data_IF_862298225456
#
_entry.id   IF_862298225456
#
_cell.length_a   1.000
_cell.length_b   1.000
_cell.length_c   1.000
_cell.angle_alpha   90.00
_cell.angle_beta   90.00
_cell.angle_gamma   90.00
#
_symmetry.space_group_name_H-M   'P 1'
#
loop_
_entity.id
_entity.type
_entity.pdbx_description
1 polymer ?
#
# COMPACT_ATOMS: atom_id res chain seq x y z
N UNK A 1 11.25 10.35 2.27
CA UNK A 1 10.10 10.85 2.29
C UNK A 1 10.09 11.41 3.70
N UNK A 2 9.50 12.60 3.89
CA UNK A 2 9.58 13.48 5.28
C UNK A 2 8.31 12.82 5.89
N UNK A 3 8.70 12.10 6.72
CA UNK A 3 7.42 12.00 8.03
C UNK A 3 7.07 12.61 8.98
N UNK A 4 6.00 13.18 8.66
CA UNK A 4 5.49 14.02 9.39
C UNK A 4 4.84 13.31 10.33
N UNK A 5 5.78 13.51 11.40
CA UNK A 5 5.71 13.13 13.43
C UNK A 5 4.56 13.96 13.70
N UNK A 6 3.20 13.42 13.76
CA UNK A 6 1.88 13.53 13.74
C UNK A 6 2.14 13.85 15.34
N UNK A 7 2.30 14.85 15.59
CA UNK A 7 2.44 15.26 17.42
C UNK A 7 1.48 15.05 18.06
N UNK A 8 0.77 13.77 18.23
CA UNK A 8 -0.70 13.80 19.20
C UNK A 8 -0.83 15.04 19.86
N UNK A 9 -1.78 15.79 20.32
CA UNK A 9 -1.90 17.16 20.90
C UNK A 9 -3.17 16.37 21.95
N UNK A 10 -2.89 15.56 22.59
CA UNK A 10 -3.66 15.53 24.16
C UNK A 10 -4.21 16.97 24.20
N UNK A 11 -5.62 17.07 23.78
CA UNK A 11 -6.27 18.28 24.24
C UNK A 11 -7.75 17.99 25.04
N UNK A 12 -7.65 17.56 26.19
CA UNK A 12 -8.78 17.61 27.18
C UNK A 12 -9.51 18.78 26.85
N UNK A 13 -10.60 18.80 26.46
CA UNK A 13 -11.35 19.53 25.84
C UNK A 13 -12.37 20.11 26.54
N UNK A 14 -12.50 20.82 28.10
CA UNK A 14 -13.50 20.45 28.37
C UNK A 14 -14.59 21.85 28.11
N UNK A 15 -15.21 21.66 27.08
CA UNK A 15 -16.03 22.64 26.12
C UNK A 15 -17.10 23.51 26.99
N UNK A 16 -16.38 24.35 27.76
CA UNK A 16 -17.33 25.24 28.37
C UNK A 16 -18.48 25.66 27.42
N UNK A 17 -20.31 24.64 27.88
CA UNK A 17 -21.08 25.26 27.32
C UNK A 17 -21.66 26.60 27.82
N UNK A 18 -21.85 27.42 27.24
CA UNK A 18 -22.66 28.73 27.86
C UNK A 18 -23.97 28.69 27.94
N UNK A 19 -24.72 28.29 28.97
CA UNK A 19 -26.10 28.33 29.68
C UNK A 19 -26.80 29.34 28.70
N UNK A 20 -27.53 29.23 28.26
CA UNK A 20 -28.51 30.32 26.96
C UNK A 20 -29.75 29.92 28.16
N UNK A 21 -29.86 30.72 28.86
CA UNK A 21 -31.21 30.73 29.78
C UNK A 21 -32.30 31.72 29.05
N UNK A 22 -33.54 31.34 28.39
CA UNK A 22 -34.79 32.43 27.76
C UNK A 22 -34.73 33.03 29.30
N UNK A 23 -35.14 34.50 29.05
CA UNK A 23 -35.30 34.76 30.58
C UNK A 23 -36.47 35.23 31.50
N UNK A 24 -36.05 34.74 32.51
CA UNK A 24 -37.75 35.05 33.60
C UNK A 24 -36.88 35.13 35.19
N UNK A 25 -36.66 35.78 35.67
CA UNK A 25 -36.48 35.83 36.87
C UNK A 25 -37.31 35.25 38.19
N UNK A 26 -37.21 34.41 38.39
CA UNK A 26 -37.21 33.78 39.98
C UNK A 26 -36.15 32.75 40.31
N UNK A 27 -36.34 33.80 41.87
CA UNK A 27 -34.98 33.00 42.61
C UNK A 27 -35.62 31.94 43.38
N UNK A 28 -35.65 31.15 42.94
CA UNK A 28 -35.68 29.49 43.45
C UNK A 28 -34.91 28.46 43.00
N UNK A 29 -34.07 27.49 43.87
CA UNK A 29 -33.04 26.95 43.57
C UNK A 29 -32.78 26.54 41.94
N UNK A 30 -31.41 26.78 41.45
CA UNK A 30 -30.98 26.93 40.26
C UNK A 30 -30.33 25.16 39.85
N UNK A 31 -31.56 24.58 39.63
CA UNK A 31 -31.19 22.99 38.72
C UNK A 31 -29.68 22.92 37.67
N UNK A 32 -29.08 22.79 37.76
CA UNK A 32 -27.99 22.65 37.08
C UNK A 32 -27.39 21.39 36.32
N UNK A 33 -27.14 21.02 34.95
CA UNK A 33 -26.59 20.25 34.26
C UNK A 33 -25.74 20.25 33.46
N UNK A 34 -24.33 19.54 33.84
CA UNK A 34 -23.10 19.64 32.90
C UNK A 34 -23.04 17.97 32.53
N UNK A 35 -22.07 17.81 31.23
CA UNK A 35 -21.85 16.46 30.93
C UNK A 35 -20.20 16.68 30.68
N UNK A 36 -19.63 15.94 31.19
CA UNK A 36 -18.22 15.47 31.02
C UNK A 36 -18.21 14.32 30.25
N UNK A 37 -16.99 14.35 28.87
CA UNK A 37 -16.77 13.01 28.13
C UNK A 37 -15.09 12.70 27.96
N UNK A 38 -14.77 11.54 28.67
CA UNK A 38 -13.85 11.16 29.01
C UNK A 38 -13.05 10.74 27.54
N UNK A 39 -11.69 10.32 27.42
CA UNK A 39 -11.00 9.89 26.55
C UNK A 39 -11.31 8.74 25.76
N UNK A 40 -11.87 7.75 26.36
CA UNK A 40 -12.40 6.00 25.80
C UNK A 40 -13.95 6.89 25.46
N UNK A 41 -14.46 7.81 25.15
CA UNK A 41 -15.84 8.57 24.53
C UNK A 41 -16.86 8.05 25.62
N UNK A 42 -16.62 8.06 27.03
CA UNK A 42 -17.92 7.60 27.68
C UNK A 42 -17.70 9.01 28.74
N UNK A 43 -19.14 9.25 28.83
CA UNK A 43 -19.81 10.78 29.71
C UNK A 43 -20.37 10.71 30.45
N UNK A 44 -20.00 11.28 31.28
CA UNK A 44 -20.60 11.54 32.51
C UNK A 44 -21.30 12.31 33.01
N UNK A 45 -22.72 12.61 32.89
CA UNK A 45 -23.51 13.60 33.08
C UNK A 45 -24.16 14.18 34.82
N UNK A 46 -23.98 15.39 35.30
CA UNK A 46 -24.30 15.29 36.52
C UNK A 46 -25.10 16.45 36.92
N UNK A 47 -26.01 16.31 37.65
CA UNK A 47 -27.09 17.40 38.15
C UNK A 47 -26.87 17.75 39.14
N UNK A 48 -26.93 18.96 39.81
CA UNK A 48 -27.19 19.84 40.55
C UNK A 48 -27.94 20.56 40.91
N UNK A 49 -28.49 20.84 42.20
CA UNK A 49 -29.51 22.13 42.71
C UNK A 49 -28.91 22.59 43.81
N UNK A 50 -28.63 23.70 43.90
CA UNK A 50 -27.71 24.53 44.52
C UNK A 50 -26.57 24.45 45.12
N UNK A 51 -25.64 23.61 44.23
CA UNK A 51 -24.66 23.16 43.83
C UNK A 51 -24.71 21.72 44.74
N UNK A 52 -25.82 21.63 45.24
CA UNK A 52 -25.64 19.64 45.57
C UNK A 52 -26.29 18.59 44.37
N UNK A 53 -25.41 17.75 44.80
CA UNK A 53 -25.52 16.66 43.62
C UNK A 53 -27.42 16.08 44.21
N UNK A 54 -27.59 15.58 42.87
CA UNK A 54 -29.63 15.38 43.51
C UNK A 54 -29.05 14.07 42.46
N UNK A 55 -29.54 13.36 43.76
CA UNK A 55 -30.49 11.30 43.01
C UNK A 55 -31.92 11.42 42.78
N UNK A 56 -31.64 10.30 42.04
CA UNK A 56 -32.69 9.87 41.48
C UNK A 56 -33.69 11.46 40.28
N UNK A 57 -32.53 12.06 39.84
CA UNK A 57 -32.99 13.07 38.98
C UNK A 57 -33.33 12.71 37.68
N UNK A 58 -34.55 13.07 37.07
CA UNK A 58 -34.80 12.88 35.42
C UNK A 58 -33.79 13.06 34.51
N UNK A 59 -33.31 12.23 33.77
CA UNK A 59 -32.21 13.09 33.05
C UNK A 59 -32.79 12.08 31.35
N UNK A 60 -32.85 13.49 30.80
CA UNK A 60 -33.71 12.83 29.13
C UNK A 60 -32.61 13.30 28.33
N UNK A 61 -32.17 12.38 27.68
CA UNK A 61 -31.18 12.01 26.27
C UNK A 61 -31.64 12.05 24.77
N UNK A 62 -31.41 13.26 23.84
CA UNK A 62 -32.41 13.17 22.70
C UNK A 62 -31.00 13.84 21.80
N UNK A 63 -31.15 12.65 20.49
CA UNK A 63 -29.60 13.36 19.74
C UNK A 63 -30.37 14.36 19.00
N UNK A 64 -29.39 15.58 18.44
CA UNK A 64 -30.05 16.38 18.10
C UNK A 64 -29.40 15.69 15.58
N UNK A 65 -30.49 16.79 15.22
CA UNK A 65 -29.79 16.74 13.46
C UNK A 65 -30.32 15.54 13.68
N UNK A 66 -31.53 14.73 13.67
CA UNK A 66 -32.18 13.39 13.54
C UNK A 66 -31.01 12.37 13.58
N UNK A 67 -29.88 12.64 14.22
CA UNK A 67 -29.25 11.09 14.53
C UNK A 67 -29.43 10.27 15.36
N UNK A 68 -28.53 9.34 15.53
CA UNK A 68 -28.54 8.30 16.67
C UNK A 68 -27.61 7.76 17.23
N UNK A 69 -28.09 7.93 18.90
CA UNK A 69 -27.36 7.78 19.98
C UNK A 69 -27.84 6.80 20.71
N UNK A 70 -27.25 5.76 21.50
CA UNK A 70 -27.39 4.25 21.87
C UNK A 70 -28.19 4.51 23.46
N UNK A 71 -28.03 5.57 23.85
CA UNK A 71 -28.24 6.30 24.95
C UNK A 71 -29.49 7.33 25.17
N UNK A 72 -30.09 7.30 24.31
CA UNK A 72 -31.26 8.07 24.14
C UNK A 72 -32.33 7.84 25.24
N UNK A 73 -32.83 8.82 25.51
CA UNK A 73 -34.28 8.45 26.49
C UNK A 73 -34.05 8.89 27.90
N UNK A 74 -34.95 8.24 28.40
CA UNK A 74 -34.68 8.87 30.21
C UNK A 74 -33.68 7.95 30.55
N UNK A 75 -32.96 8.61 31.87
CA UNK A 75 -32.14 7.98 33.20
C UNK A 75 -32.38 8.85 33.93
N UNK A 76 -31.70 7.92 35.11
CA UNK A 76 -32.13 8.67 36.36
C UNK A 76 -30.90 8.61 37.03
N UNK A 77 -29.96 10.13 37.82
CA UNK A 77 -29.24 9.91 38.44
C UNK A 77 -28.85 9.10 39.87
N UNK A 78 -27.69 8.59 39.54
CA UNK A 78 -27.07 7.84 40.77
C UNK A 78 -27.02 8.49 42.21
N UNK A 79 -26.45 7.70 43.22
CA UNK A 79 -26.15 8.04 44.50
C UNK A 79 -25.43 9.27 44.57
N UNK A 80 -24.53 9.59 43.47
CA UNK A 80 -23.67 10.83 43.39
C UNK A 80 -24.07 11.96 42.70
N UNK A 81 -25.16 11.51 42.30
CA UNK A 81 -26.53 12.75 41.45
C UNK A 81 -26.15 12.91 39.64
N UNK A 82 -25.22 11.21 39.71
CA UNK A 82 -24.43 11.26 37.70
C UNK A 82 -25.15 10.21 37.42
N UNK A 83 -25.07 10.25 36.34
CA UNK A 83 -25.79 9.17 34.98
C UNK A 83 -24.65 9.07 34.09
N UNK A 84 -24.09 7.56 33.55
CA UNK A 84 -23.12 7.56 32.92
C UNK A 84 -23.79 7.13 31.53
N UNK A 85 -23.08 7.45 31.04
CA UNK A 85 -23.59 7.09 29.04
C UNK A 85 -22.36 6.66 28.47
N UNK A 86 -22.90 5.88 27.35
CA UNK A 86 -21.85 5.10 26.77
C UNK A 86 -20.88 6.02 25.61
N UNK A 87 -19.95 5.56 25.18
CA UNK A 87 -18.97 6.53 23.83
C UNK A 87 -20.14 6.02 22.83
N UNK A 88 -20.07 7.17 22.09
CA UNK A 88 -20.91 7.18 20.87
C UNK A 88 -19.98 6.44 19.83
N UNK A 89 -20.68 5.87 19.18
CA UNK A 89 -20.15 5.34 17.75
C UNK A 89 -19.21 6.19 16.35
N UNK A 90 -20.17 7.46 16.53
CA UNK A 90 -20.06 8.17 15.63
C UNK A 90 -20.19 9.79 16.21
N UNK A 91 -19.58 10.98 15.84
CA UNK A 91 -19.72 11.99 16.19
C UNK A 91 -21.00 12.75 16.32
N UNK A 92 -21.55 13.13 17.52
CA UNK A 92 -23.30 13.33 17.79
C UNK A 92 -22.99 14.05 18.66
N UNK A 93 -24.02 15.02 18.62
CA UNK A 93 -24.29 16.38 19.11
C UNK A 93 -25.75 15.84 20.12
N UNK A 94 -25.86 16.19 21.61
CA UNK A 94 -27.16 15.06 22.37
C UNK A 94 -27.52 16.57 23.38
N UNK A 95 -28.92 16.51 23.38
CA UNK A 95 -29.29 17.56 24.25
C UNK A 95 -29.61 16.81 25.18
N UNK A 96 -29.54 17.52 26.25
CA UNK A 96 -29.29 16.74 27.80
C UNK A 96 -30.72 17.50 28.51
N UNK A 97 -32.05 17.32 28.86
CA UNK A 97 -32.76 17.96 29.87
C UNK A 97 -32.61 17.10 30.78
N UNK A 98 -32.51 18.24 32.43
CA UNK A 98 -33.53 17.53 33.60
C UNK A 98 -34.30 17.70 34.31
N UNK A 99 -35.25 17.22 34.94
CA UNK A 99 -35.90 17.66 35.97
C UNK A 99 -35.70 17.20 37.08
N UNK A 100 -35.86 18.22 37.88
CA UNK A 100 -36.17 18.17 39.84
C UNK A 100 -37.09 18.92 40.59
N UNK A 101 -38.06 18.25 41.22
CA UNK A 101 -38.97 19.33 41.31
C UNK A 101 -39.57 20.05 40.62
N UNK A 102 -39.98 19.82 39.40
CA UNK A 102 -40.64 20.66 38.13
C UNK A 102 -40.00 22.10 38.31
N UNK A 103 -38.26 22.05 38.54
CA UNK A 103 -37.58 22.71 37.51
C UNK A 103 -36.58 21.91 36.78
N UNK A 104 -36.56 22.94 35.81
CA UNK A 104 -36.12 22.24 34.51
C UNK A 104 -34.57 22.99 34.18
N UNK A 105 -33.91 22.11 33.98
CA UNK A 105 -32.00 22.63 33.22
C UNK A 105 -31.73 21.91 31.73
N UNK A 106 -30.99 22.46 31.10
CA UNK A 106 -30.65 21.94 29.78
C UNK A 106 -29.25 22.32 29.33
N UNK A 107 -28.50 21.49 28.55
CA UNK A 107 -27.59 21.49 28.08
C UNK A 107 -27.25 20.87 26.59
N UNK A 108 -26.44 21.28 26.37
CA UNK A 108 -26.18 20.91 24.94
C UNK A 108 -24.57 20.12 24.89
N UNK A 109 -24.54 19.00 24.55
CA UNK A 109 -23.36 18.35 24.22
C UNK A 109 -22.74 18.02 23.02
N UNK A 110 -21.63 18.18 22.35
CA UNK A 110 -20.78 17.68 21.14
C UNK A 110 -19.83 16.28 22.17
N UNK A 111 -20.60 15.54 21.78
CA UNK A 111 -20.15 14.07 21.85
C UNK A 111 -18.98 13.24 20.50
N UNK A 112 -17.64 12.83 20.78
CA UNK A 112 -17.04 12.62 19.93
C UNK A 112 -16.51 11.17 19.99
N UNK A 113 -16.78 10.60 19.24
CA UNK A 113 -16.71 8.95 19.06
C UNK A 113 -14.98 9.04 19.30
N UNK A 114 -14.92 7.69 20.31
CA UNK A 114 -13.55 7.31 20.68
C UNK A 114 -13.43 7.13 19.26
N UNK A 115 -11.69 7.66 18.51
CA UNK A 115 -10.83 6.89 17.69
C UNK A 115 -10.45 5.57 18.26
N UNK A 116 -11.80 4.65 17.09
CA UNK A 116 -11.22 2.85 17.53
C UNK A 116 -9.74 3.19 16.33
N UNK A 117 -8.90 3.24 17.39
CA UNK A 117 -7.21 3.19 16.38
C UNK A 117 -6.98 1.19 16.64
N UNK A 118 -7.69 0.49 16.58
CA UNK A 118 -7.82 -0.41 15.77
C UNK A 118 -8.12 -0.78 14.82
N UNK A 119 -9.01 0.19 13.80
CA UNK A 119 -9.69 0.02 12.77
C UNK A 119 -9.22 0.47 11.89
N UNK A 120 -7.57 0.98 11.54
CA UNK A 120 -7.09 0.99 10.08
C UNK A 120 -5.71 0.37 10.57
N UNK A 121 -5.92 -0.84 9.48
CA UNK A 121 -4.63 -1.71 9.41
C UNK A 121 -3.60 -0.89 8.54
N UNK A 122 -2.27 -1.68 8.56
CA UNK A 122 -1.40 -0.57 7.77
C UNK A 122 -0.26 -1.61 7.52
N UNK A 123 0.07 -1.70 6.49
CA UNK A 123 1.39 -2.42 6.14
C UNK A 123 1.96 -1.87 6.15
N UNK A 124 3.82 -2.08 6.26
CA UNK A 124 4.73 -1.40 5.29
C UNK A 124 5.83 -2.65 5.32
N UNK A 125 6.51 -2.61 4.55
CA UNK A 125 7.84 -3.11 3.93
C UNK A 125 9.30 -2.78 4.19
N UNK A 126 10.20 -2.92 4.98
CA UNK A 126 11.44 -2.37 4.91
C UNK A 126 12.24 -3.75 4.59
N UNK A 127 13.28 -3.40 3.86
CA UNK A 127 14.41 -4.36 3.80
C UNK A 127 15.69 -3.51 4.36
N UNK A 128 16.29 -4.89 4.86
CA UNK A 128 18.08 -4.58 5.59
C UNK A 128 19.14 -4.75 4.27
N UNK A 129 20.44 -3.94 4.68
CA UNK A 129 21.08 -3.93 4.12
C UNK A 129 21.86 -5.26 3.26
N UNK A 130 21.26 -6.56 4.09
CA UNK A 130 22.05 -7.76 3.55
C UNK A 130 20.83 -8.29 2.85
N UNK A 131 19.80 -7.71 2.28
CA UNK A 131 18.70 -7.75 1.26
C UNK A 131 17.44 -8.19 2.01
N UNK A 132 17.68 -8.79 3.27
CA UNK A 132 16.16 -8.87 4.11
C UNK A 132 15.47 -8.16 4.18
N UNK A 133 13.88 -9.08 3.91
CA UNK A 133 12.45 -8.04 4.21
C UNK A 133 12.18 -7.93 5.78
N UNK A 134 11.38 -7.45 5.90
CA UNK A 134 10.58 -6.87 7.04
C UNK A 134 9.40 -6.72 6.46
N UNK A 135 8.11 -6.91 6.67
CA UNK A 135 6.44 -6.83 6.41
C UNK A 135 6.41 -6.51 7.82
N UNK A 136 5.96 -5.38 8.45
CA UNK A 136 5.22 -4.80 9.55
C UNK A 136 3.51 -4.71 9.40
N UNK A 137 2.83 -5.11 10.11
CA UNK A 137 1.29 -4.95 9.84
C UNK A 137 1.19 -4.13 11.29
N UNK A 138 0.41 -3.32 11.33
CA UNK A 138 -0.03 -2.30 12.02
C UNK A 138 -1.62 -1.59 12.48
N UNK A 139 -2.24 -1.71 14.03
CA UNK A 139 -2.89 -0.97 13.31
C UNK A 139 -3.04 0.37 13.66
N UNK A 140 -4.26 1.31 13.71
CA UNK A 140 -3.64 2.73 13.67
C UNK A 140 -3.88 3.29 14.73
N UNK A 141 -3.36 2.63 15.92
CA UNK A 141 -2.31 2.72 17.46
C UNK A 141 -1.14 3.15 16.82
N UNK A 142 -0.65 2.74 15.95
CA UNK A 142 0.64 1.77 15.79
C UNK A 142 1.35 0.39 16.25
N UNK A 143 0.48 -0.53 16.89
CA UNK A 143 0.69 -1.33 17.69
C UNK A 143 0.87 -2.81 16.22
N UNK A 144 1.91 -3.51 16.71
CA UNK A 144 1.78 -4.75 15.69
C UNK A 144 0.71 -5.34 15.93
N UNK A 145 0.22 -6.04 14.71
CA UNK A 145 -1.21 -6.81 15.06
C UNK A 145 -0.69 -8.10 14.79
N UNK A 146 -0.58 -9.19 15.51
CA UNK A 146 -0.39 -10.61 15.42
C UNK A 146 -1.65 -11.31 14.90
N UNK A 147 -1.24 -12.59 14.96
CA UNK A 147 -2.04 -13.64 13.56
C UNK A 147 -2.63 -12.71 12.57
N UNK A 148 -2.10 -11.62 12.06
CA UNK A 148 -2.85 -11.43 10.54
C UNK A 148 -1.81 -12.45 9.39
N UNK A 149 -3.19 -12.44 8.37
CA UNK A 149 -2.48 -13.24 7.53
C UNK A 149 -2.11 -11.66 6.47
N UNK A 150 -0.59 -12.51 5.76
CA UNK A 150 0.21 -11.30 5.21
C UNK A 150 0.28 -12.95 3.65
N UNK A 151 -0.78 -12.07 2.48
CA UNK A 151 -0.50 -12.38 1.33
C UNK A 151 0.85 -11.96 0.59
N UNK A 152 1.87 -12.63 -0.03
CA UNK A 152 3.13 -12.02 -1.10
C UNK A 152 2.93 -12.35 -2.16
N UNK A 153 2.70 -11.26 -3.06
CA UNK A 153 2.27 -11.61 -4.52
C UNK A 153 4.14 -11.40 -5.07
N UNK A 154 4.64 -11.21 -6.36
CA UNK A 154 5.48 -11.54 -6.76
C UNK A 154 4.92 -10.85 -8.32
N UNK A 155 4.64 -9.07 -8.71
CA UNK A 155 4.35 -8.48 -9.57
C UNK A 155 5.41 -8.81 -11.09
N UNK A 156 4.32 -8.51 -12.12
CA UNK A 156 5.90 -8.80 -13.21
C UNK A 156 6.03 -10.43 -13.72
N UNK A 157 5.35 -11.30 -13.34
CA UNK A 157 5.57 -12.82 -13.94
C UNK A 157 6.96 -12.59 -13.14
N UNK A 158 7.62 -11.94 -12.15
CA UNK A 158 8.70 -12.19 -11.58
C UNK A 158 8.44 -14.02 -10.21
N UNK A 159 9.57 -13.96 -9.97
CA UNK A 159 9.35 -15.68 -8.92
C UNK A 159 10.05 -15.03 -8.02
N UNK A 160 9.43 -15.16 -6.63
CA UNK A 160 10.03 -14.58 -5.60
C UNK A 160 9.88 -16.31 -4.12
N UNK A 161 10.70 -16.22 -3.37
CA UNK A 161 10.89 -17.46 -2.46
C UNK A 161 9.81 -17.42 -1.46
N UNK A 162 9.72 -16.07 -1.15
CA UNK A 162 8.81 -16.06 -0.16
C UNK A 162 7.40 -15.53 -0.92
N UNK A 163 6.72 -15.88 -2.22
CA UNK A 163 5.27 -15.69 -2.58
C UNK A 163 4.36 -16.20 -2.02
N UNK A 164 3.55 -16.19 -1.51
CA UNK A 164 2.14 -16.66 -0.77
C UNK A 164 1.98 -16.11 0.58
N UNK A 165 1.19 -16.91 1.61
CA UNK A 165 -0.07 -16.71 2.79
C UNK A 165 1.30 -17.06 3.88
N UNK A 166 1.25 -16.11 4.82
CA UNK A 166 2.37 -16.17 5.82
C UNK A 166 1.88 -15.48 6.94
N UNK A 167 1.68 -15.48 8.33
CA UNK A 167 0.91 -15.23 9.41
C UNK A 167 2.34 -14.54 10.11
N UNK A 168 1.46 -13.36 10.56
CA UNK A 168 2.77 -12.22 11.55
C UNK A 168 3.09 -12.69 13.12
N UNK A 169 4.17 -12.65 13.60
CA UNK A 169 3.99 -12.99 14.63
C UNK A 169 3.58 -12.23 15.81
N UNK A 170 4.30 -12.30 17.10
CA UNK A 170 3.43 -11.60 18.11
C UNK A 170 4.07 -9.82 18.29
N UNK A 171 4.97 -9.56 17.45
CA UNK A 171 4.65 -8.39 17.47
C UNK A 171 4.29 -7.50 16.15
N UNK A 172 3.42 -8.44 15.42
CA UNK A 172 3.03 -8.26 14.19
C UNK A 172 3.66 -8.01 13.06
N UNK A 173 4.94 -8.78 12.82
CA UNK A 173 5.87 -8.52 11.77
C UNK A 173 6.08 -10.08 11.05
N UNK A 174 6.28 -10.11 9.74
CA UNK A 174 7.15 -11.61 9.07
C UNK A 174 8.46 -11.20 8.28
N UNK A 175 9.12 -11.79 8.64
CA UNK A 175 10.26 -11.58 7.73
C UNK A 175 10.65 -12.41 6.79
N UNK A 176 11.26 -11.68 5.58
CA UNK A 176 11.17 -11.82 4.02
C UNK A 176 12.74 -12.30 3.87
N UNK A 177 12.99 -13.22 2.82
CA UNK A 177 14.36 -13.50 2.88
C UNK A 177 14.97 -13.01 1.51
N UNK A 178 15.90 -12.39 1.57
CA UNK A 178 17.03 -11.38 0.48
C UNK A 178 16.43 -12.04 -0.94
N UNK A 179 16.15 -11.20 -2.06
CA UNK A 179 15.93 -11.69 -3.09
C UNK A 179 17.09 -11.95 -4.18
N UNK A 180 17.00 -12.81 -4.80
CA UNK A 180 18.16 -13.37 -6.41
C UNK A 180 18.04 -12.04 -7.21
N UNK A 181 17.29 -11.36 -7.29
CA UNK A 181 16.79 -10.72 -8.49
C UNK A 181 16.06 -9.48 -8.08
N UNK A 182 16.21 -8.07 -8.63
CA UNK A 182 15.22 -6.94 -8.05
C UNK A 182 13.92 -7.88 -8.37
N UNK A 183 13.10 -7.64 -7.95
CA UNK A 183 11.87 -7.76 -7.90
C UNK A 183 10.33 -6.80 -6.87
N UNK A 184 9.60 -6.63 -7.83
CA UNK A 184 8.52 -6.02 -7.21
C UNK A 184 7.57 -6.76 -6.53
N UNK A 185 7.11 -6.92 -5.22
CA UNK A 185 6.29 -7.60 -4.57
C UNK A 185 5.07 -6.76 -3.95
N UNK A 186 3.63 -7.14 -3.96
CA UNK A 186 2.90 -6.77 -3.31
C UNK A 186 2.60 -7.46 -2.05
N UNK A 187 2.24 -6.51 -1.21
CA UNK A 187 1.96 -7.44 0.09
C UNK A 187 0.14 -7.26 0.36
N UNK A 188 0.15 -8.26 1.14
CA UNK A 188 -1.80 -7.53 1.37
C UNK A 188 -1.84 -8.40 2.77
N UNK A 189 -2.18 -7.45 3.72
CA UNK A 189 -2.85 -7.93 5.03
C UNK A 189 -4.08 -8.21 5.24
N UNK A 190 -4.20 -8.97 6.12
CA UNK A 190 -5.98 -9.20 6.56
C UNK A 190 -5.73 -9.54 7.87
N UNK A 191 -6.40 -8.84 8.60
CA UNK A 191 -6.75 -9.01 10.14
C UNK A 191 -8.09 -8.38 10.77
N UNK A 192 -9.09 -8.78 11.46
CA UNK A 192 -10.61 -8.15 12.14
C UNK A 192 -11.53 -7.99 10.84
N UNK A 193 -11.37 -8.22 9.66
CA UNK A 193 -12.14 -7.98 8.70
C UNK A 193 -11.90 -6.96 8.19
N UNK A 194 -10.77 -6.54 8.02
CA UNK A 194 -10.10 -5.38 7.83
C UNK A 194 -8.76 -5.83 6.49
N UNK A 195 -8.17 -4.96 5.47
CA UNK A 195 -7.54 -5.27 4.69
C UNK A 195 -6.28 -4.39 4.38
N UNK A 196 -5.25 -4.22 4.15
CA UNK A 196 -4.58 -3.11 4.07
C UNK A 196 -3.32 -3.93 2.70
N UNK A 197 -2.69 -2.75 1.87
CA UNK A 197 -1.96 -3.61 0.81
C UNK A 197 -0.75 -2.87 0.67
N UNK A 198 0.36 -2.76 0.58
CA UNK A 198 1.55 -1.96 0.18
C UNK A 198 2.26 -2.84 -1.27
N UNK A 199 2.86 -1.79 -2.11
CA UNK A 199 3.72 -2.48 -3.39
C UNK A 199 4.75 -1.80 -3.03
N UNK A 200 6.49 -2.75 -3.02
CA UNK A 200 7.55 -2.56 -2.80
C UNK A 200 8.45 -3.08 -4.08
N UNK A 201 9.46 -2.55 -3.92
CA UNK A 201 10.36 -3.28 -4.75
C UNK A 201 11.91 -3.71 -4.25
N UNK A 202 11.96 -5.17 -3.56
CA UNK A 202 13.35 -5.57 -2.80
C UNK A 202 13.86 -5.83 -3.71
N UNK A 203 15.12 -5.10 -3.27
CA UNK A 203 16.71 -5.55 -4.33
C UNK A 203 17.82 -6.48 -3.80
N UNK A 204 18.38 -6.96 -4.91
CA UNK A 204 19.36 -7.92 -4.47
C UNK A 204 20.50 -7.50 -3.52
N UNK A 205 21.07 -8.01 -2.29
CA UNK A 205 22.08 -7.40 -1.54
C UNK A 205 23.41 -6.54 -2.26
N UNK A 206 23.53 -5.86 -1.97
CA UNK A 206 25.01 -4.75 -2.52
C UNK A 206 25.94 -5.88 -2.58
N UNK A 207 25.96 -6.91 -1.36
CA UNK A 207 27.30 -7.73 -1.76
C UNK A 207 27.15 -8.80 -2.84
N UNK A 208 25.62 -9.26 -3.24
CA UNK A 208 25.68 -10.73 -3.64
C UNK A 208 25.35 -9.70 -5.45
N UNK A 209 25.67 -8.53 -5.45
CA UNK A 209 25.69 -8.53 -7.04
C UNK A 209 27.12 -8.62 -7.94
N UNK A 210 27.59 -10.17 -7.79
CA UNK A 210 28.33 -11.16 -9.26
C UNK A 210 27.40 -11.29 -10.38
N UNK A 211 25.67 -10.68 -10.27
CA UNK A 211 25.87 -10.99 -11.54
C UNK A 211 25.20 -9.59 -12.10
N UNK A 212 25.05 -8.22 -11.38
CA UNK A 212 25.13 -7.00 -12.07
C UNK A 212 26.11 -6.09 -12.49
N UNK A 213 27.30 -6.15 -12.02
CA UNK A 213 28.45 -5.62 -12.41
C UNK A 213 29.03 -5.90 -13.78
N UNK A 214 29.04 -5.08 -14.56
CA UNK A 214 30.04 -4.76 -16.13
C UNK A 214 31.31 -5.47 -15.69
N UNK A 215 31.72 -5.83 -16.80
CA UNK A 215 32.78 -6.95 -16.49
C UNK A 215 34.09 -5.93 -16.72
N UNK A 216 34.20 -4.42 -16.57
CA UNK A 216 34.68 -3.42 -15.71
C UNK A 216 34.92 -3.40 -14.45
N UNK A 217 33.48 -3.41 -13.82
CA UNK A 217 33.62 -3.35 -12.30
C UNK A 217 33.60 -4.14 -11.75
N UNK A 218 33.32 -5.58 -12.63
CA UNK A 218 33.99 -6.89 -11.62
C UNK A 218 35.62 -6.96 -11.72
N UNK A 219 36.40 -6.94 -12.69
CA UNK A 219 38.06 -6.42 -12.32
C UNK A 219 38.33 -4.95 -11.52
N UNK A 220 37.55 -3.92 -11.49
CA UNK A 220 37.94 -3.02 -10.78
C UNK A 220 37.38 -3.45 -9.11
N UNK A 221 37.26 -4.14 -8.81
CA UNK A 221 36.28 -4.93 -7.54
C UNK A 221 37.84 -5.96 -6.95
N UNK A 222 38.01 -6.59 -8.14
CA UNK A 222 38.91 -7.72 -7.91
C UNK A 222 40.49 -6.88 -7.91
N UNK A 223 40.49 -5.87 -8.57
CA UNK A 223 42.15 -4.84 -8.29
C UNK A 223 42.18 -4.31 -6.87
N UNK A 224 40.90 -3.60 -6.43
CA UNK A 224 40.32 -3.39 -5.35
C UNK A 224 40.66 -4.03 -4.06
N UNK A 225 40.53 -5.46 -4.29
CA UNK A 225 40.48 -6.66 -3.12
C UNK A 225 42.33 -6.95 -3.07
N UNK A 226 42.73 -7.08 -4.24
CA UNK A 226 44.10 -7.74 -3.87
C UNK A 226 45.15 -6.18 -4.06
N UNK A 227 44.62 -5.30 -4.41
CA UNK A 227 45.34 -4.01 -3.27
C UNK A 227 44.92 -3.74 -1.60
N UNK A 228 43.76 -4.01 -1.06
CA UNK A 228 43.63 -4.40 0.18
C UNK A 228 44.47 -5.23 0.99
N UNK A 229 44.05 -6.93 0.07
CA UNK A 229 45.42 -7.84 0.35
C UNK A 229 47.32 -7.93 0.36
N UNK A 230 47.41 -6.53 -0.37
CA UNK A 230 49.03 -6.17 -0.74
C UNK A 230 49.38 -7.18 -1.25
N UNK A 231 48.49 -7.86 -2.18
CA UNK A 231 49.03 -8.92 -2.96
C UNK A 231 48.73 -8.73 -4.62
N UNK A 232 48.93 -6.95 -4.91
CA UNK A 232 49.09 -6.73 -6.43
C UNK A 232 50.16 -7.45 -7.12
N UNK A 233 49.79 -8.52 -8.21
CA UNK A 233 50.40 -9.29 -9.14
C UNK A 233 49.41 -8.97 -10.60
N UNK A 234 50.04 -8.51 -11.40
CA UNK A 234 49.75 -8.04 -13.08
C UNK A 234 49.32 -9.87 -12.99
N UNK A 235 50.02 -10.49 -13.21
CA UNK A 235 49.70 -12.39 -13.86
C UNK A 235 48.09 -12.76 -12.64
N UNK A 236 47.56 -12.13 -11.99
CA UNK A 236 46.23 -12.76 -11.18
C UNK A 236 45.50 -11.46 -12.08
N UNK A 237 45.57 -10.65 -12.24
CA UNK A 237 44.55 -9.54 -13.00
C UNK A 237 44.82 -9.91 -14.24
N UNK A 238 45.36 -10.57 -15.04
CA UNK A 238 45.52 -11.31 -16.46
C UNK A 238 45.06 -12.47 -16.61
N UNK A 239 44.82 -13.65 -15.14
CA UNK A 239 44.53 -14.43 -15.16
C UNK A 239 42.45 -14.17 -15.33
N UNK A 240 42.71 -13.53 -14.15
CA UNK A 240 40.76 -13.05 -13.80
C UNK A 240 40.64 -12.36 -15.23
N UNK A 241 41.17 -11.36 -15.87
CA UNK A 241 39.99 -10.96 -16.86
C UNK A 241 40.50 -11.73 -18.26
N UNK A 242 41.30 -12.74 -18.19
CA UNK A 242 41.45 -13.79 -19.56
C UNK A 242 40.10 -14.76 -19.11
N UNK A 243 39.86 -15.33 -17.89
CA UNK A 243 38.94 -16.02 -17.64
C UNK A 243 37.41 -15.45 -17.33
N UNK A 244 37.13 -14.18 -17.45
CA UNK A 244 36.22 -13.45 -17.33
C UNK A 244 35.51 -13.19 -17.88
N UNK A 245 36.49 -12.98 -19.44
CA UNK A 245 36.33 -12.14 -20.42
C UNK A 245 34.98 -12.60 -21.37
N UNK A 246 33.99 -11.74 -21.08
CA UNK A 246 32.70 -12.33 -22.35
C UNK A 246 32.96 -12.77 -23.60
N UNK A 247 33.99 -12.30 -23.82
CA UNK A 247 35.22 -13.27 -25.19
C UNK A 247 35.47 -13.97 -25.22
N UNK A 248 35.16 -14.87 -24.02
CA UNK A 248 36.68 -15.97 -23.81
C UNK A 248 36.09 -17.22 -24.70
N UNK A 249 34.91 -17.63 -24.70
CA UNK A 249 34.60 -18.54 -25.56
C UNK A 249 34.62 -18.39 -27.50
N UNK A 250 34.79 -17.25 -27.83
CA UNK A 250 34.95 -16.83 -29.49
C UNK A 250 36.40 -16.56 -29.83
N UNK A 251 37.63 -17.10 -28.50
CA UNK A 251 39.09 -16.89 -29.31
C UNK A 251 39.07 -17.94 -30.39
N UNK A 252 39.76 -17.43 -31.70
CA UNK A 252 40.30 -17.82 -32.67
C UNK A 252 41.82 -19.09 -31.81
N UNK A 253 41.51 -20.01 -32.51
CA UNK A 253 42.52 -21.33 -31.89
C UNK A 253 43.89 -21.27 -31.94
N UNK A 254 44.24 -20.45 -32.68
CA UNK A 254 45.81 -19.75 -32.85
C UNK A 254 46.79 -18.49 -31.84
N UNK A 255 46.24 -18.30 -30.67
CA UNK A 255 46.42 -17.56 -29.86
C UNK A 255 47.06 -18.63 -28.69
N UNK A 256 48.82 -19.18 -29.26
CA UNK A 256 49.70 -19.88 -28.42
C UNK A 256 50.24 -18.84 -28.01
N UNK A 257 50.43 -18.99 -26.29
CA UNK A 257 51.06 -17.79 -25.83
C UNK A 257 52.60 -18.52 -25.65
N UNK A 258 52.95 -19.25 -26.06
CA UNK A 258 54.63 -19.34 -26.38
C UNK A 258 55.48 -18.70 -26.93
N UNK A 259 56.43 -17.87 -26.37
CA UNK A 259 57.85 -17.44 -27.00
C UNK A 259 57.63 -18.57 -27.80
N UNK A 260 58.03 -16.97 -29.60
CA UNK A 260 58.59 -18.77 -30.51
C UNK A 260 59.85 -19.47 -30.51
N UNK A 261 59.51 -20.48 -30.33
CA UNK A 261 60.41 -21.68 -30.88
C UNK A 261 61.35 -21.17 -31.67
N UNK A 262 62.87 -20.98 -31.01
CA UNK A 262 63.55 -21.02 -32.10
C UNK A 262 64.11 -21.63 -32.92
N UNK A 263 63.53 -22.21 -34.40
CA UNK A 263 63.86 -23.31 -35.39
C UNK A 263 64.72 -22.70 -36.38
N UNK A 264 65.91 -22.86 -36.07
CA UNK A 264 66.77 -22.88 -36.37
C UNK A 264 67.29 -23.98 -37.38
N UNK A 265 66.46 -24.38 -38.78
CA UNK A 265 66.82 -25.73 -39.39
C UNK A 265 66.77 -24.50 -40.45
N UNK A 266 68.14 -24.75 -41.58
CA UNK A 266 69.06 -24.98 -42.57
C UNK A 266 68.08 -25.14 -43.82
N UNK A 267 68.41 -24.11 -44.89
CA UNK A 267 68.81 -24.24 -46.26
C UNK A 267 68.61 -25.89 -47.13
N UNK A 268 67.27 -25.62 -47.69
CA UNK A 268 67.57 -26.57 -49.25
C UNK A 268 67.03 -25.67 -50.35
N UNK A 269 67.91 -25.36 -50.88
CA UNK A 269 67.34 -24.87 -52.81
C UNK A 269 67.40 -26.19 -53.06
N UNK A 270 65.70 -26.52 -53.69
CA UNK A 270 65.54 -27.13 -55.07
C UNK A 270 64.56 -26.64 -55.85
N UNK A 271 65.28 -26.54 -56.99
CA UNK A 271 64.64 -26.35 -58.50
C UNK A 271 63.83 -27.51 -58.66
N UNK A 272 62.63 -26.74 -59.46
CA UNK A 272 61.68 -27.61 -60.24
C UNK A 272 60.67 -27.00 -61.16
N UNK A 273 61.28 -26.89 -62.51
CA UNK A 273 60.16 -26.32 -63.93
C UNK A 273 59.31 -27.55 -64.22
N UNK A 274 58.47 -27.26 -64.79
CA UNK A 274 57.33 -28.36 -65.30
C UNK A 274 55.99 -27.42 -65.89
N UNK A 275 55.77 -26.88 -66.87
CA UNK A 275 54.90 -26.44 -67.77
C UNK A 275 54.10 -27.35 -68.18
N UNK A 276 52.59 -26.86 -68.66
CA UNK A 276 51.69 -27.40 -69.18
C UNK A 276 50.98 -28.64 -69.44
N UNK A 277 49.54 -28.43 -69.59
CA UNK A 277 48.25 -29.09 -69.88
C UNK A 277 47.01 -28.95 -70.02
N UNK A 278 46.78 -28.09 -71.07
CA UNK A 278 46.02 -27.09 -71.60
C UNK A 278 44.35 -28.08 -72.40
N UNK A 279 43.21 -27.45 -71.98
CA UNK A 279 41.87 -27.60 -72.68
C UNK A 279 40.67 -27.87 -72.03
N UNK A 280 39.56 -26.73 -72.60
CA UNK A 280 38.47 -27.27 -72.43
C UNK A 280 37.47 -26.05 -71.98
N UNK A 281 36.89 -24.47 -73.06
CA UNK A 281 35.68 -24.39 -72.88
C UNK A 281 34.90 -24.09 -71.66
N UNK A 282 34.45 -23.23 -70.90
CA UNK A 282 33.37 -22.53 -71.75
C UNK A 282 31.84 -22.48 -70.45
N UNK A 283 31.63 -21.54 -69.79
CA UNK A 283 30.35 -20.99 -69.56
C UNK A 283 29.06 -22.48 -68.77
N UNK A 284 29.31 -21.74 -67.41
CA UNK A 284 28.19 -20.65 -66.97
C UNK A 284 28.20 -20.49 -65.49
N UNK A 285 28.72 -19.35 -65.20
CA UNK A 285 28.60 -18.30 -64.26
C UNK A 285 27.23 -18.39 -62.97
N UNK A 286 27.88 -18.04 -61.82
CA UNK A 286 26.66 -17.38 -60.63
C UNK A 286 27.77 -17.13 -59.69
N UNK A 287 27.94 -15.52 -60.40
CA UNK A 287 28.13 -14.69 -59.50
C UNK A 287 27.35 -14.41 -58.18
N UNK A 288 27.74 -14.89 -56.99
CA UNK A 288 26.72 -14.38 -56.14
C UNK A 288 27.99 -13.35 -55.14
N UNK A 289 26.82 -12.11 -55.49
CA UNK A 289 27.55 -11.16 -54.81
C UNK A 289 27.09 -10.84 -53.58
N UNK A 290 27.81 -10.30 -52.57
CA UNK A 290 27.69 -9.74 -51.45
C UNK A 290 26.39 -8.90 -50.81
N UNK A 291 26.55 -8.99 -49.32
CA UNK A 291 26.02 -8.04 -48.72
C UNK A 291 24.64 -8.02 -47.69
N UNK A 292 24.19 -8.55 -46.72
CA UNK A 292 24.50 -7.72 -45.33
C UNK A 292 23.12 -7.84 -45.03
N UNK A 293 22.47 -8.26 -43.71
CA UNK A 293 21.96 -7.63 -42.81
C UNK A 293 20.29 -7.72 -42.47
N UNK A 294 20.67 -9.19 -41.79
CA UNK A 294 19.39 -9.60 -40.79
C UNK A 294 18.93 -8.49 -39.60
N UNK A 295 17.41 -8.38 -40.22
CA UNK A 295 16.34 -8.35 -39.02
C UNK A 295 17.20 -8.31 -37.79
N UNK A 296 16.28 -7.30 -37.01
CA UNK A 296 15.60 -7.50 -35.94
C UNK A 296 15.64 -6.18 -34.41
N UNK A 297 14.60 -5.53 -34.19
CA UNK A 297 13.68 -5.26 -32.85
C UNK A 297 14.18 -3.62 -32.84
N UNK A 298 12.58 -2.95 -32.11
CA UNK A 298 12.92 -1.91 -31.81
C UNK A 298 11.31 -0.88 -31.49
N UNK A 299 10.45 -0.92 -30.83
CA UNK A 299 9.66 -0.32 -30.93
C UNK A 299 9.79 1.51 -30.75
N UNK A 300 8.56 1.87 -30.53
CA UNK A 300 8.45 3.42 -30.04
C UNK A 300 7.90 4.73 -30.73
N UNK A 301 6.49 5.11 -30.62
CA UNK A 301 6.05 5.90 -30.76
C UNK A 301 6.19 7.68 -31.40
N UNK A 302 4.96 8.40 -31.55
CA UNK A 302 4.49 9.53 -31.55
C UNK A 302 4.87 10.39 -32.82
N UNK A 303 4.23 11.44 -33.26
CA UNK A 303 4.31 12.57 -33.85
C UNK A 303 2.91 12.73 -34.81
N UNK A 304 1.69 13.42 -34.29
CA UNK A 304 1.01 14.53 -34.58
C UNK A 304 1.32 14.99 -35.91
N UNK A 305 0.70 15.15 -37.04
CA UNK A 305 -0.01 15.95 -38.02
C UNK A 305 -0.61 15.58 -38.88
N UNK A 306 -1.90 16.75 -39.32
CA UNK A 306 -3.12 16.54 -40.26
C UNK A 306 -2.84 16.62 -42.03
N UNK A 307 -3.49 15.95 -42.36
CA UNK A 307 -4.53 16.99 -43.47
C UNK A 307 -4.94 16.04 -43.77
N UNK A 308 -6.68 16.75 -44.39
CA UNK A 308 -7.69 16.50 -45.55
C UNK A 308 -8.13 15.14 -45.87
N UNK A 309 -9.14 15.46 -46.40
CA UNK A 309 -10.26 14.30 -47.07
C UNK A 309 -11.10 14.08 -46.81
N UNK A 310 -12.09 15.07 -47.29
CA UNK A 310 -13.99 15.84 -46.98
C UNK A 310 -14.67 14.24 -47.16
N UNK A 311 -15.87 14.12 -46.85
CA UNK A 311 -16.98 14.59 -47.75
C UNK A 311 -17.97 13.04 -46.64
N UNK A 312 -19.47 14.57 -46.27
CA UNK A 312 -20.14 14.08 -46.25
C UNK A 312 -21.13 12.92 -46.12
N UNK A 313 -22.05 12.72 -44.96
CA UNK A 313 -23.48 12.98 -45.50
C UNK A 313 -24.19 13.09 -43.93
N UNK A 314 -25.46 14.24 -43.91
CA UNK A 314 -26.60 14.02 -43.49
C UNK A 314 -26.80 13.77 -42.35
N UNK A 315 -27.53 14.89 -41.76
CA UNK A 315 -28.91 14.87 -41.21
C UNK A 315 -29.51 14.52 -40.48
N UNK A 316 -30.37 15.20 -39.52
CA UNK A 316 -31.46 14.86 -38.64
C UNK A 316 -31.74 15.45 -37.39
N UNK A 317 -32.28 16.95 -37.28
CA UNK A 317 -32.70 17.47 -36.12
C UNK A 317 -33.55 16.38 -35.61
N UNK A 318 -34.00 17.12 -34.06
CA UNK A 318 -35.45 17.02 -33.06
C UNK A 318 -35.94 16.04 -32.89
N UNK A 319 -36.48 16.29 -31.62
CA UNK A 319 -37.34 15.82 -31.33
C UNK A 319 -37.48 15.41 -29.23
N UNK A 320 -38.04 16.66 -28.96
CA UNK A 320 -38.91 16.36 -27.28
C UNK A 320 -40.16 15.44 -27.20
N UNK A 321 -40.18 14.66 -26.21
CA UNK A 321 -41.69 14.52 -24.80
C UNK A 321 -42.22 13.18 -25.12
N UNK A 322 -42.05 13.12 -23.47
CA UNK A 322 -43.42 13.08 -22.99
C UNK A 322 -43.78 11.58 -22.85
N UNK A 323 -44.72 10.68 -21.75
CA UNK A 323 -45.22 9.96 -21.71
C UNK A 323 -45.48 8.42 -20.97
N UNK A 324 -46.08 8.54 -19.69
CA UNK A 324 -46.68 7.90 -18.61
C UNK A 324 -47.45 6.70 -19.27
N UNK A 325 -46.93 5.42 -18.56
CA UNK A 325 -48.58 4.76 -18.06
C UNK A 325 -48.47 3.36 -18.16
N UNK A 326 -49.17 2.59 -16.93
CA UNK A 326 -49.66 1.48 -16.68
C UNK A 326 -48.70 0.39 -16.13
N UNK A 327 -49.16 -0.36 -14.96
CA UNK A 327 -49.86 -0.14 -14.10
C UNK A 327 -50.71 -1.62 -13.28
N UNK A 328 -51.01 -1.51 -12.34
CA UNK A 328 -51.79 -2.43 -11.64
C UNK A 328 -51.23 -3.77 -11.27
N UNK A 329 -51.32 -4.71 -9.69
CA UNK A 329 -51.55 -4.40 -9.13
C UNK A 329 -52.54 -5.32 -8.09
N UNK A 330 -52.32 -5.57 -6.62
CA UNK A 330 -53.06 -6.27 -5.65
C UNK A 330 -53.76 -7.08 -5.56
N UNK A 331 -53.84 -7.78 -4.10
CA UNK A 331 -55.02 -8.68 -3.05
C UNK A 331 -53.98 -9.09 -1.96
N UNK A 332 -54.06 -8.82 -0.80
CA UNK A 332 -54.84 -8.59 0.36
C UNK A 332 -55.81 -9.72 0.56
N UNK A 333 -55.94 -10.00 1.91
CA UNK A 333 -56.54 -10.77 2.44
C UNK A 333 -56.17 -10.88 4.24
N UNK A 334 -57.30 -10.01 4.66
CA UNK A 334 -57.32 -9.92 5.84
C UNK A 334 -58.83 -10.65 6.42
N UNK A 335 -59.43 -11.36 7.40
CA UNK A 335 -60.15 -11.41 8.28
C UNK A 335 -60.45 -12.71 9.01
N UNK A 336 -60.32 -12.75 10.39
CA UNK A 336 -61.67 -13.25 11.67
C UNK A 336 -61.58 -14.43 12.01
N UNK A 337 -61.19 -14.84 12.97
CA UNK A 337 -62.40 -16.15 14.37
C UNK A 337 -62.58 -15.49 15.47
N UNK A 338 -63.49 -15.54 16.22
CA UNK A 338 -63.20 -15.34 17.52
C UNK A 338 -63.70 -16.53 18.24
N UNK A 339 -63.42 -16.85 19.33
CA UNK A 339 -64.57 -17.59 20.39
C UNK A 339 -63.81 -17.97 21.66
N UNK A 340 -64.43 -17.93 22.80
CA UNK A 340 -63.91 -18.83 24.02
C UNK A 340 -63.89 -18.38 25.35
N UNK A 341 -64.86 -17.88 26.49
CA UNK A 341 -64.80 -17.91 27.55
C UNK A 341 -65.79 -19.12 27.88
N UNK A 342 -65.62 -20.01 28.94
CA UNK A 342 -65.92 -19.23 30.56
C UNK A 342 -65.16 -19.16 31.44
#
# INVERSE_FOLDING_TARGET
MRHQRHTLLVAALALAVIAVVPGGAVAAGSVSVTGDQAADGTVTVTVTENNTTVTNATVTVEALNNSSYVDEGDHTTDQNGTVELAAPEENVSVTVTTSVNDTTAETTLDLVAPTDDSSDLAVDVTQAEDGTGTVAVTNGSGAGVANATVTVEALNNSSYVDEGDHTTDENGTVGLSAPEENVTVEVVADANNETASTTTTLTVAANDSEGTLSFGERVSSFVDQLRTDGNMSGQQVATFVVSNNPGADNRPDHVDPGPPDDDDEDDERGNGDGADGNNGNGADGNDGNDADGNDGNGDGASGNASDDGDDDNGNGNNGNSNGSSNGNGNGNGNADAMSGLP
#
